data_IF_914189607291
#
_entry.id   IF_914189607291
#
_cell.length_a   1.000
_cell.length_b   1.000
_cell.length_c   1.000
_cell.angle_alpha   90.00
_cell.angle_beta   90.00
_cell.angle_gamma   90.00
#
_symmetry.space_group_name_H-M   'P 1'
#
loop_
_entity.id
_entity.type
_entity.pdbx_description
1 polymer ?
#
# COMPACT_ATOMS: atom_id res chain seq x y z
N UNK A 1 13.07 -19.56 27.26
CA UNK A 1 13.27 -18.85 26.15
C UNK A 1 13.28 -17.28 25.90
N UNK A 2 14.41 -16.46 26.22
CA UNK A 2 14.41 -14.99 25.71
C UNK A 2 13.47 -14.45 24.72
N UNK A 3 12.08 -13.52 25.35
CA UNK A 3 11.04 -13.13 24.39
C UNK A 3 11.76 -12.00 23.65
N UNK A 4 12.55 -11.45 23.29
CA UNK A 4 13.74 -10.08 22.85
C UNK A 4 13.95 -10.84 21.59
N UNK A 5 14.70 -12.51 21.65
CA UNK A 5 15.52 -13.39 20.46
C UNK A 5 14.26 -13.53 19.80
N UNK A 6 13.63 -14.05 20.32
CA UNK A 6 12.03 -14.34 19.12
C UNK A 6 11.62 -13.43 18.42
N UNK A 7 11.23 -12.01 18.99
CA UNK A 7 10.80 -10.97 18.76
C UNK A 7 11.97 -10.80 17.38
N UNK A 8 13.64 -10.53 17.67
CA UNK A 8 14.45 -10.30 16.83
C UNK A 8 14.43 -11.24 15.60
N UNK A 9 14.63 -12.87 15.34
CA UNK A 9 14.18 -13.25 14.52
C UNK A 9 13.03 -13.13 13.99
N UNK A 10 12.04 -13.15 14.67
CA UNK A 10 10.70 -12.45 14.03
C UNK A 10 10.88 -11.13 12.89
N UNK A 11 11.37 -10.52 13.20
CA UNK A 11 11.50 -9.53 12.63
C UNK A 11 12.86 -9.63 11.40
N UNK A 12 14.09 -10.47 11.66
CA UNK A 12 14.49 -10.76 10.36
C UNK A 12 14.40 -11.77 9.40
N UNK A 13 12.86 -12.06 9.40
CA UNK A 13 12.39 -12.94 8.55
C UNK A 13 11.20 -12.39 8.09
N UNK A 14 10.66 -11.32 8.88
CA UNK A 14 9.15 -10.52 7.79
C UNK A 14 10.37 -9.43 6.87
N UNK A 15 11.68 -8.96 7.44
CA UNK A 15 12.19 -8.55 6.44
C UNK A 15 12.86 -8.84 5.16
N UNK A 16 13.36 -10.32 5.32
CA UNK A 16 13.47 -10.97 4.31
C UNK A 16 12.61 -11.59 3.47
N UNK A 17 11.38 -11.76 3.47
CA UNK A 17 10.27 -11.97 3.09
C UNK A 17 9.74 -10.93 2.10
N UNK A 18 9.95 -9.56 2.99
CA UNK A 18 9.65 -8.40 2.27
C UNK A 18 11.02 -7.87 0.86
N UNK A 19 12.18 -7.93 1.30
CA UNK A 19 13.06 -8.19 0.37
C UNK A 19 12.82 -9.18 -1.08
N UNK A 20 12.45 -10.22 -0.61
CA UNK A 20 11.64 -11.62 -2.09
C UNK A 20 10.97 -10.88 -3.02
N UNK A 21 9.96 -10.05 -1.73
CA UNK A 21 8.70 -9.50 -2.33
C UNK A 21 8.90 -8.40 -3.62
N UNK A 22 9.35 -7.34 -3.17
CA UNK A 22 9.93 -6.65 -3.74
C UNK A 22 10.86 -6.67 -5.00
N UNK A 23 11.46 -7.83 -5.29
CA UNK A 23 11.54 -8.08 -6.43
C UNK A 23 10.79 -8.49 -7.38
N UNK A 24 9.82 -9.27 -7.01
CA UNK A 24 8.77 -10.06 -7.86
C UNK A 24 8.02 -9.06 -8.68
N UNK A 25 8.29 -9.20 -9.97
CA UNK A 25 7.84 -8.19 -11.20
C UNK A 25 6.36 -7.85 -10.60
N UNK A 26 5.59 -6.76 -11.21
CA UNK A 26 4.32 -6.53 -10.96
C UNK A 26 4.01 -6.61 -9.33
N UNK A 27 4.90 -6.45 -8.13
CA UNK A 27 4.96 -6.64 -7.07
C UNK A 27 3.93 -5.82 -6.21
N UNK A 28 4.04 -4.50 -6.69
CA UNK A 28 3.51 -3.09 -6.36
C UNK A 28 2.32 -2.96 -6.80
N UNK A 29 1.91 -3.60 -8.10
CA UNK A 29 0.78 -3.28 -8.81
C UNK A 29 -0.48 -4.02 -8.22
N UNK A 30 -0.44 -5.53 -8.16
CA UNK A 30 -1.27 -6.77 -7.68
C UNK A 30 -1.23 -5.94 -6.03
N UNK A 31 -0.26 -5.69 -5.25
CA UNK A 31 -0.33 -5.21 -3.71
C UNK A 31 -1.29 -4.36 -3.85
N UNK A 32 -1.05 -2.63 -5.12
CA UNK A 32 -2.73 -1.92 -5.07
C UNK A 32 -3.53 -2.43 -5.27
N UNK A 33 -3.64 -3.29 -6.23
CA UNK A 33 -4.84 -4.03 -6.66
C UNK A 33 -5.84 -4.44 -5.33
N UNK A 34 -5.03 -5.76 -4.99
CA UNK A 34 -5.62 -5.93 -4.04
C UNK A 34 -5.76 -5.69 -2.74
N UNK A 35 -5.83 -4.36 -1.92
CA UNK A 35 -5.32 -4.08 -1.02
C UNK A 35 -6.00 -2.54 -0.93
N UNK A 36 -5.87 -1.75 -2.47
CA UNK A 36 -6.89 -0.51 -2.68
C UNK A 36 -7.99 -0.32 -2.09
N UNK A 37 -8.99 -1.16 -2.65
CA UNK A 37 -10.62 -1.01 -2.51
C UNK A 37 -10.39 -1.25 -1.10
N UNK A 38 -10.22 -2.03 -0.41
CA UNK A 38 -10.29 -2.27 1.14
C UNK A 38 -9.72 -0.90 2.27
N UNK A 39 -8.61 -0.28 1.65
CA UNK A 39 -8.04 0.72 2.44
C UNK A 39 -8.82 1.81 2.00
N UNK A 40 -9.42 1.94 0.69
CA UNK A 40 -10.43 3.67 0.22
C UNK A 40 -11.45 3.18 1.25
N UNK A 41 -12.12 2.31 1.02
CA UNK A 41 -13.46 1.50 2.00
C UNK A 41 -13.02 2.29 3.40
N UNK A 42 -11.53 2.20 4.49
CA UNK A 42 -11.46 2.32 5.46
C UNK A 42 -11.06 3.70 5.85
N UNK A 43 -11.00 4.47 4.77
CA UNK A 43 -10.87 5.86 4.76
C UNK A 43 -12.19 6.61 5.45
N UNK A 44 -11.80 7.05 6.51
CA UNK A 44 -12.87 8.50 6.57
C UNK A 44 -13.34 9.23 5.30
N UNK A 45 -14.56 9.69 5.49
CA UNK A 45 -15.43 10.63 4.02
C UNK A 45 -14.44 11.98 4.55
N UNK A 46 -13.24 12.36 3.17
CA UNK A 46 -12.77 13.59 3.04
C UNK A 46 -13.86 14.33 3.43
N UNK A 47 -13.07 15.65 3.94
CA UNK A 47 -13.77 17.14 4.45
C UNK A 47 -14.20 17.86 3.18
N UNK A 48 -15.44 18.49 3.10
CA UNK A 48 -15.69 19.46 2.16
C UNK A 48 -14.81 19.76 1.31
N UNK A 49 -14.92 19.91 0.11
CA UNK A 49 -14.15 21.20 -0.94
C UNK A 49 -13.09 20.36 -0.99
N UNK A 50 -12.62 19.02 -0.63
CA UNK A 50 -11.21 18.33 -0.84
C UNK A 50 -11.04 17.84 -2.36
N UNK A 51 -12.30 17.48 -2.95
CA UNK A 51 -12.23 17.09 -4.38
C UNK A 51 -12.70 18.16 -5.16
N UNK A 52 -11.87 18.68 -6.29
CA UNK A 52 -12.52 19.64 -7.13
C UNK A 52 -13.65 19.18 -8.10
N UNK A 53 -14.51 20.61 -8.55
CA UNK A 53 -15.78 19.88 -9.28
C UNK A 53 -15.51 19.31 -10.49
N UNK A 54 -16.19 18.15 -10.73
CA UNK A 54 -15.96 17.20 -11.74
C UNK A 54 -15.05 15.88 -11.11
N UNK A 55 -14.40 16.08 -9.78
CA UNK A 55 -13.60 14.70 -9.41
C UNK A 55 -14.18 13.48 -9.77
N UNK A 56 -13.46 12.45 -10.34
CA UNK A 56 -14.32 11.41 -11.22
C UNK A 56 -13.27 10.32 -10.24
N UNK A 57 -13.76 9.59 -8.96
CA UNK A 57 -12.97 9.00 -7.71
C UNK A 57 -11.95 7.49 -8.53
N UNK A 58 -12.63 7.18 -9.72
CA UNK A 58 -12.25 6.19 -10.49
C UNK A 58 -11.01 6.42 -11.69
N UNK A 59 -11.00 7.82 -11.79
CA UNK A 59 -10.13 8.44 -11.90
C UNK A 59 -9.24 9.11 -11.57
N UNK A 60 -7.07 8.28 -11.17
CA UNK A 60 -6.41 8.88 -10.71
C UNK A 60 -6.22 9.67 -10.66
N UNK A 61 -5.79 10.80 -9.89
CA UNK A 61 -4.71 12.22 -10.53
C UNK A 61 -3.80 11.82 -11.48
N UNK A 62 -3.84 12.85 -12.78
CA UNK A 62 -2.52 13.27 -13.30
C UNK A 62 -0.81 12.89 -12.66
N UNK A 63 -0.47 11.61 -12.05
CA UNK A 63 1.23 12.04 -11.35
C UNK A 63 2.01 11.85 -12.44
N UNK A 64 2.97 12.94 -12.14
CA UNK A 64 4.07 13.55 -13.24
C UNK A 64 5.03 11.94 -13.38
N UNK A 65 4.67 11.49 -14.90
CA UNK A 65 5.92 10.14 -14.34
C UNK A 65 4.98 9.45 -15.36
N UNK A 66 3.79 9.55 -15.86
CA UNK A 66 3.31 8.73 -16.67
C UNK A 66 4.00 7.81 -18.15
N UNK A 67 3.72 6.54 -18.19
CA UNK A 67 4.92 5.91 -19.04
C UNK A 67 3.72 6.06 -20.43
#
# INVERSE_FOLDING_TARGET
>A
MCEHIEDFQRTVLMLGALALYADQADADDAFIEAVGPSLAASLPEPPPGVFPPGYDPDQGPDYPGGW
#
